data_IF_767824212401
#
_entry.id   IF_767824212401
#
_cell.length_a   1.000
_cell.length_b   1.000
_cell.length_c   1.000
_cell.angle_alpha   90.00
_cell.angle_beta   90.00
_cell.angle_gamma   90.00
#
_symmetry.space_group_name_H-M   'P 1'
#
loop_
_entity.id
_entity.type
_entity.pdbx_description
1 polymer ?
#
# COMPACT_ATOMS: atom_id res chain seq x y z
N UNK A 1 22.71 20.06 2.63
CA UNK A 1 21.86 20.87 3.91
C UNK A 1 20.62 21.21 3.02
N UNK A 2 19.76 20.91 3.91
CA UNK A 2 18.32 20.39 2.97
C UNK A 2 17.35 21.52 3.47
N UNK A 3 16.77 22.25 2.61
CA UNK A 3 16.13 23.74 2.60
C UNK A 3 14.87 23.14 3.71
N UNK A 4 14.99 23.66 5.21
CA UNK A 4 14.31 22.91 5.93
C UNK A 4 12.36 23.48 5.52
N UNK A 5 11.54 23.18 5.70
CA UNK A 5 10.68 23.28 4.55
C UNK A 5 9.97 24.50 6.05
N UNK A 6 9.06 25.57 5.89
CA UNK A 6 8.44 26.62 6.18
C UNK A 6 7.22 25.07 7.52
N UNK A 7 6.60 25.98 8.68
CA UNK A 7 5.50 25.17 9.05
C UNK A 7 4.16 23.99 8.43
N UNK A 8 4.48 25.57 7.06
CA UNK A 8 3.47 24.73 6.17
C UNK A 8 3.57 23.53 5.44
N UNK A 9 4.57 23.45 4.73
CA UNK A 9 5.35 22.40 4.03
C UNK A 9 5.12 21.38 4.92
N UNK A 10 5.61 21.32 6.34
CA UNK A 10 5.41 19.97 6.85
C UNK A 10 4.20 19.40 6.97
N UNK A 11 3.24 19.89 7.29
CA UNK A 11 2.19 19.88 7.49
C UNK A 11 1.41 19.01 6.40
N UNK A 12 2.01 19.79 5.08
CA UNK A 12 1.21 19.41 3.64
C UNK A 12 2.08 17.75 3.73
N UNK A 13 3.07 17.47 3.86
CA UNK A 13 3.87 16.71 3.57
C UNK A 13 3.47 15.57 4.18
N UNK A 14 3.19 16.24 6.39
CA UNK A 14 2.61 14.92 6.77
C UNK A 14 1.29 14.37 6.32
N UNK A 15 0.34 15.38 5.77
CA UNK A 15 -1.29 15.03 5.25
C UNK A 15 -1.46 13.89 4.12
N UNK A 16 -0.35 14.50 3.08
CA UNK A 16 -0.29 13.63 2.19
C UNK A 16 0.02 12.46 2.40
N UNK A 17 1.56 12.09 3.01
CA UNK A 17 2.12 10.30 3.32
C UNK A 17 1.02 9.95 4.13
N UNK A 18 -0.18 10.68 5.23
CA UNK A 18 -0.61 9.68 5.63
C UNK A 18 -2.58 9.45 4.78
N UNK A 19 -2.35 10.25 3.91
CA UNK A 19 -3.77 9.80 2.82
C UNK A 19 -2.85 8.38 2.25
N UNK A 20 -1.86 8.99 1.53
CA UNK A 20 -1.49 7.64 0.56
C UNK A 20 -1.41 6.46 1.63
N UNK A 21 -0.92 6.32 2.92
CA UNK A 21 -0.85 5.30 3.63
C UNK A 21 -2.18 4.86 4.68
N UNK A 22 -3.25 5.78 4.64
CA UNK A 22 -4.53 5.60 4.86
C UNK A 22 -5.25 4.63 3.17
N UNK A 23 -4.74 5.31 2.66
CA UNK A 23 -5.05 4.11 1.08
C UNK A 23 -4.51 3.24 0.85
N UNK A 24 -3.76 2.33 1.54
CA UNK A 24 -2.61 0.79 1.67
C UNK A 24 -3.59 0.25 2.96
N UNK A 25 -3.37 0.80 3.57
CA UNK A 25 -4.85 0.21 4.54
C UNK A 25 -6.13 -0.02 4.72
N UNK A 26 -7.04 1.27 3.65
CA UNK A 26 -7.99 0.82 3.07
C UNK A 26 -7.38 -0.53 2.02
N UNK A 27 -7.01 -1.06 1.62
CA UNK A 27 -6.95 -2.30 0.37
C UNK A 27 -7.09 -3.74 1.30
N UNK A 28 -6.65 -3.63 2.94
CA UNK A 28 -6.65 -4.53 3.78
C UNK A 28 -8.51 -4.86 4.07
N UNK A 29 -8.99 -3.97 3.95
CA UNK A 29 -10.46 -4.14 3.87
C UNK A 29 -11.44 -4.15 2.59
N UNK A 30 -10.80 -3.97 1.41
CA UNK A 30 -11.54 -4.28 0.14
C UNK A 30 -12.26 -5.43 -0.40
N UNK A 31 -11.11 -5.98 -0.35
CA UNK A 31 -11.63 -7.59 -0.73
C UNK A 31 -11.65 -8.40 0.15
N UNK A 32 -12.31 -8.70 1.63
CA UNK A 32 -12.95 -8.77 2.35
C UNK A 32 -14.56 -8.54 1.90
N UNK A 33 -14.02 -7.27 2.06
CA UNK A 33 -15.74 -7.07 2.45
C UNK A 33 -16.37 -6.93 1.09
N UNK A 34 -16.11 -7.22 0.34
CA UNK A 34 -16.44 -7.72 -0.96
C UNK A 34 -16.86 -9.28 -1.00
N UNK A 35 -16.96 -9.72 -0.55
CA UNK A 35 -16.71 -11.54 -0.04
C UNK A 35 -17.94 -11.92 -0.31
N UNK A 36 -19.43 -10.77 0.16
CA UNK A 36 -20.72 -11.74 -0.17
C UNK A 36 -20.80 -11.95 -1.46
N UNK A 37 -20.40 -10.81 -2.20
CA UNK A 37 -20.81 -10.88 -3.54
C UNK A 37 -19.52 -11.50 -4.46
N UNK A 38 -18.40 -11.44 -4.11
CA UNK A 38 -17.26 -12.25 -4.54
C UNK A 38 -17.41 -13.92 -4.79
N UNK A 39 -17.30 -14.27 -3.40
CA UNK A 39 -17.28 -15.65 -3.04
C UNK A 39 -18.67 -16.87 -3.93
N UNK A 40 -19.88 -16.32 -3.97
CA UNK A 40 -20.78 -16.70 -4.48
C UNK A 40 -20.74 -16.98 -6.22
N UNK A 41 -20.49 -15.69 -6.71
CA UNK A 41 -19.96 -15.41 -7.65
C UNK A 41 -18.92 -16.28 -8.97
N UNK A 42 -17.88 -16.63 -7.63
CA UNK A 42 -17.14 -17.31 -8.18
C UNK A 42 -16.79 -18.75 -7.94
N UNK A 43 -18.18 -19.40 -7.71
CA UNK A 43 -18.36 -20.50 -6.25
C UNK A 43 -17.42 -20.90 -5.29
N UNK A 44 -16.66 -19.91 -4.62
CA UNK A 44 -15.67 -20.17 -3.84
C UNK A 44 -15.87 -20.08 -2.26
N UNK A 45 -15.85 -21.09 -1.58
CA UNK A 45 -16.07 -20.76 0.14
C UNK A 45 -15.45 -20.31 0.94
N UNK A 46 -15.49 -19.90 2.07
CA UNK A 46 -14.78 -18.98 2.99
C UNK A 46 -13.16 -19.50 3.23
N UNK A 47 -12.88 -20.29 2.99
CA UNK A 47 -11.43 -20.95 2.84
C UNK A 47 -10.58 -20.62 1.82
N UNK A 48 -11.56 -20.57 0.98
CA UNK A 48 -10.45 -19.99 -0.42
C UNK A 48 -10.88 -18.28 -0.43
N UNK A 49 -11.97 -18.04 0.23
CA UNK A 49 -11.39 -15.96 0.75
C UNK A 49 -10.47 -15.97 1.35
N UNK A 50 -10.35 -16.92 2.52
CA UNK A 50 -9.26 -16.89 3.31
C UNK A 50 -7.96 -16.74 2.84
N UNK A 51 -7.56 -17.96 1.55
CA UNK A 51 -6.18 -17.90 1.13
C UNK A 51 -6.43 -16.68 -0.14
N UNK A 52 -7.23 -16.58 -0.60
CA UNK A 52 -7.51 -15.21 -1.07
C UNK A 52 -6.25 -13.84 -0.07
N UNK A 53 -6.70 -13.23 1.01
CA UNK A 53 -6.21 -12.67 1.92
C UNK A 53 -5.07 -13.05 2.29
N UNK A 54 -4.59 -14.16 2.20
CA UNK A 54 -3.37 -14.90 2.25
C UNK A 54 -2.49 -14.94 1.56
N UNK A 55 -2.77 -14.54 0.16
CA UNK A 55 -1.91 -14.41 -0.64
C UNK A 55 -1.56 -12.41 -0.73
N UNK A 56 -2.13 -11.73 -0.51
CA UNK A 56 -2.56 -10.26 -0.21
C UNK A 56 -1.36 -10.15 1.00
N UNK A 57 -1.36 -10.48 1.53
CA UNK A 57 -0.46 -10.58 3.07
C UNK A 57 0.83 -10.98 2.77
N UNK A 58 0.92 -12.26 2.14
CA UNK A 58 2.34 -13.00 2.22
C UNK A 58 2.86 -11.99 1.48
N UNK A 59 2.64 -11.99 0.37
CA UNK A 59 2.97 -10.91 -0.82
C UNK A 59 3.52 -9.76 -0.32
N UNK A 60 2.87 -8.71 0.56
CA UNK A 60 2.84 -7.39 1.28
C UNK A 60 4.15 -8.15 2.26
N UNK A 61 3.90 -9.29 3.21
CA UNK A 61 5.86 -9.21 3.73
C UNK A 61 6.76 -9.68 3.18
N UNK A 62 6.49 -10.23 2.20
CA UNK A 62 7.95 -10.87 0.81
C UNK A 62 7.97 -9.27 0.37
N UNK A 63 7.64 -8.48 -0.14
CA UNK A 63 7.87 -7.74 -0.67
C UNK A 63 8.23 -6.54 0.29
N UNK A 64 7.73 -6.32 1.43
CA UNK A 64 8.14 -4.89 2.60
C UNK A 64 9.54 -5.68 2.87
N UNK A 65 10.00 -6.65 3.16
CA UNK A 65 11.13 -7.12 3.80
C UNK A 65 12.77 -6.68 2.70
N UNK A 66 11.77 -6.96 1.52
CA UNK A 66 13.01 -5.99 -0.01
C UNK A 66 12.54 -4.86 -0.34
N UNK A 67 11.56 -3.87 0.13
CA UNK A 67 11.21 -3.31 -0.18
C UNK A 67 12.12 -1.65 0.53
N UNK A 68 12.63 -1.62 1.41
CA UNK A 68 13.96 -0.95 2.03
C UNK A 68 15.33 -0.96 0.78
N UNK A 69 15.21 -1.80 0.50
CA UNK A 69 16.62 -1.39 -0.86
C UNK A 69 15.86 -0.92 -2.22
N UNK A 70 14.72 -0.87 -2.54
CA UNK A 70 14.26 -0.34 -3.61
C UNK A 70 14.29 1.27 -2.86
N UNK A 71 13.57 1.87 -1.62
CA UNK A 71 13.12 2.90 -1.47
C UNK A 71 15.09 3.67 -1.48
N UNK A 72 15.79 3.14 -1.04
CA UNK A 72 17.36 3.58 -0.85
C UNK A 72 17.68 3.84 -2.35
N UNK A 73 17.26 2.59 -3.20
CA UNK A 73 17.67 2.56 -4.47
C UNK A 73 17.21 3.99 -5.34
N UNK A 74 15.81 4.17 -5.21
CA UNK A 74 15.26 5.18 -6.41
C UNK A 74 14.28 5.92 -5.35
N UNK A 75 14.76 6.12 -4.04
CA UNK A 75 14.07 7.48 -3.54
C UNK A 75 12.33 6.76 -3.08
N UNK A 76 12.54 7.66 -1.88
CA UNK A 76 10.70 7.20 -1.30
C UNK A 76 9.53 8.39 -1.75
N UNK A 77 9.55 8.76 -2.50
CA UNK A 77 8.90 9.65 -3.51
C UNK A 77 8.36 8.55 -4.69
N UNK A 78 9.01 7.84 -5.63
CA UNK A 78 9.03 7.07 -6.29
C UNK A 78 8.53 5.86 -6.17
N UNK A 79 8.65 5.26 -4.63
CA UNK A 79 8.48 3.95 -4.16
C UNK A 79 6.81 4.23 -4.41
N UNK A 80 6.67 5.21 -2.86
CA UNK A 80 5.18 5.56 -2.88
C UNK A 80 4.19 5.42 -4.36
N UNK A 81 4.56 6.46 -5.05
CA UNK A 81 3.91 6.31 -6.57
C UNK A 81 3.64 4.95 -7.61
N UNK A 82 4.79 4.47 -7.25
CA UNK A 82 5.03 2.57 -7.85
C UNK A 82 3.91 1.85 -6.78
N UNK A 83 3.75 1.90 -5.73
CA UNK A 83 2.70 1.08 -4.56
C UNK A 83 1.30 1.86 -5.01
N UNK A 84 0.96 2.53 -5.41
CA UNK A 84 -0.09 3.14 -5.24
C UNK A 84 -0.38 2.76 -6.70
N UNK A 85 0.49 2.75 -7.90
CA UNK A 85 -0.08 2.44 -9.22
C UNK A 85 -0.77 1.06 -9.21
N UNK A 86 0.47 0.45 -8.18
CA UNK A 86 0.16 -1.46 -8.28
C UNK A 86 -1.00 -1.18 -7.41
N UNK A 87 -1.64 -0.35 -6.52
CA UNK A 87 -3.13 -0.65 -5.85
C UNK A 87 -4.10 -0.13 -7.31
N UNK A 88 -3.99 0.44 -7.82
CA UNK A 88 -4.93 0.97 -8.97
C UNK A 88 -5.09 -0.19 -10.10
N UNK A 89 -4.23 -0.93 -10.65
CA UNK A 89 -3.95 -1.65 -11.16
C UNK A 89 -4.40 -3.31 -10.56
N UNK A 90 -3.82 -3.18 -9.09
CA UNK A 90 -4.97 -4.19 -8.35
C UNK A 90 -6.38 -3.92 -8.64
N UNK A 91 -6.99 -2.85 -8.76
CA UNK A 91 -8.74 -2.48 -8.41
C UNK A 91 -9.20 -2.84 -9.92
N UNK A 92 -8.22 -2.48 -10.87
CA UNK A 92 -9.13 -2.79 -12.15
C UNK A 92 -8.90 -4.18 -12.35
N UNK A 93 -8.06 -4.75 -12.12
CA UNK A 93 -7.72 -6.63 -11.84
C UNK A 93 -8.96 -7.45 -11.22
N UNK A 94 -9.34 -6.14 -9.82
CA UNK A 94 -10.36 -7.00 -9.44
C UNK A 94 -11.81 -6.68 -10.11
N UNK A 95 -11.98 -5.87 -10.50
CA UNK A 95 -13.41 -5.39 -11.14
C UNK A 95 -13.46 -5.75 -12.40
N UNK A 96 -12.31 -6.01 -12.70
CA UNK A 96 -12.50 -7.19 -14.43
C UNK A 96 -12.47 -8.70 -14.53
N UNK A 97 -11.96 -9.11 -12.92
CA UNK A 97 -12.16 -10.63 -12.63
C UNK A 97 -13.25 -11.37 -13.38
N UNK A 98 -12.56 -12.14 -14.35
CA UNK A 98 -13.65 -13.31 -14.98
C UNK A 98 -13.79 -14.91 -14.32
N UNK A 99 -12.20 -15.24 -13.73
CA UNK A 99 -12.00 -16.15 -13.11
C UNK A 99 -11.41 -15.85 -11.63
N UNK A 100 -11.36 -17.07 -10.86
CA UNK A 100 -10.17 -16.96 -9.34
C UNK A 100 -9.18 -17.04 -9.91
N UNK A 101 -8.28 -17.12 -10.99
CA UNK A 101 -6.58 -17.00 -10.96
C UNK A 101 -6.72 -15.11 -10.97
N UNK A 102 -7.56 -14.44 -11.63
CA UNK A 102 -7.89 -13.02 -11.54
C UNK A 102 -7.80 -12.15 -10.91
N UNK A 103 -8.61 -12.79 -9.64
CA UNK A 103 -8.38 -12.28 -7.79
C UNK A 103 -7.50 -12.78 -7.58
N UNK A 104 -6.78 -14.07 -7.70
CA UNK A 104 -5.27 -13.79 -6.94
C UNK A 104 -4.37 -13.22 -7.44
N UNK A 105 -4.17 -12.64 -8.61
CA UNK A 105 -3.72 -11.42 -9.63
C UNK A 105 -4.00 -9.91 -8.69
N UNK A 106 -5.15 -9.98 -8.43
CA UNK A 106 -5.73 -8.29 -8.17
C UNK A 106 -5.08 -9.01 -6.82
N UNK A 107 -5.15 -9.81 -5.78
CA UNK A 107 -4.31 -10.13 -4.06
C UNK A 107 -3.13 -9.81 -4.09
N UNK A 108 -2.30 -10.11 -5.27
CA UNK A 108 -1.36 -10.02 -5.26
C UNK A 108 -0.33 -8.86 -5.96
N UNK A 109 -1.25 -8.15 -6.66
CA UNK A 109 -0.38 -6.58 -6.75
C UNK A 109 -1.11 -5.80 -5.72
N UNK A 110 -1.88 -5.70 -5.14
CA UNK A 110 -2.54 -5.05 -3.55
C UNK A 110 -1.10 -5.89 -3.19
N UNK A 111 -1.01 -6.91 -2.70
CA UNK A 111 -0.20 -6.69 -1.66
C UNK A 111 1.29 -6.09 -2.32
N UNK A 112 1.70 -6.42 -3.42
CA UNK A 112 3.12 -5.96 -3.89
C UNK A 112 2.80 -4.16 -3.51
N UNK A 113 2.28 -3.65 -3.91
CA UNK A 113 1.31 -2.28 -4.06
C UNK A 113 1.50 -1.92 -2.27
N UNK A 114 1.10 -2.42 -1.36
CA UNK A 114 1.18 -2.51 -0.29
C UNK A 114 2.44 -2.45 0.55
N UNK A 115 3.66 -3.02 -0.23
CA UNK A 115 4.62 -3.39 0.38
C UNK A 115 5.86 -2.60 1.14
N UNK A 116 5.54 -0.92 0.08
CA UNK A 116 6.10 -0.28 -0.67
C UNK A 116 5.90 0.62 0.60
N UNK A 117 4.80 0.69 0.92
CA UNK A 117 4.40 2.41 1.98
C UNK A 117 5.23 2.28 3.29
N UNK A 118 5.30 1.69 4.04
CA UNK A 118 6.29 1.93 5.56
C UNK A 118 7.79 2.27 5.63
N UNK A 119 8.29 1.59 4.31
CA UNK A 119 9.52 2.02 3.97
C UNK A 119 9.64 3.52 3.13
N UNK A 120 8.73 3.58 2.63
CA UNK A 120 8.76 5.18 2.19
C UNK A 120 8.34 6.35 2.61
N UNK A 121 7.20 6.00 3.63
CA UNK A 121 6.83 7.21 4.56
C UNK A 121 7.92 7.55 5.38
N UNK A 122 8.33 5.94 5.83
CA UNK A 122 9.78 6.58 6.83
C UNK A 122 10.80 7.59 6.21
N UNK A 123 11.14 6.86 4.66
CA UNK A 123 12.08 7.72 4.00
C UNK A 123 11.65 9.61 3.61
N UNK A 124 10.46 9.83 3.08
CA UNK A 124 9.68 10.63 2.93
C UNK A 124 9.23 11.99 4.28
N UNK A 125 9.06 11.58 5.53
CA UNK A 125 8.97 12.16 6.70
C UNK A 125 9.96 12.58 7.26
N UNK A 126 11.29 11.41 7.21
CA UNK A 126 12.63 12.12 7.30
C UNK A 126 13.22 12.93 6.63
N UNK A 127 13.05 12.73 5.50
CA UNK A 127 13.62 13.92 4.40
C UNK A 127 12.95 15.06 4.27
N UNK A 128 11.60 15.04 4.39
CA UNK A 128 11.12 16.32 4.52
C UNK A 128 10.29 17.10 5.44
N UNK A 129 10.49 16.39 6.83
CA UNK A 129 9.75 16.86 7.76
C UNK A 129 10.89 17.45 9.09
N UNK A 130 10.40 18.56 9.39
CA UNK A 130 11.59 18.76 10.74
C UNK A 130 11.92 18.33 11.94
N UNK A 131 12.88 17.68 12.49
CA UNK A 131 13.57 17.25 13.67
C UNK A 131 12.09 17.27 14.93
N UNK A 132 11.79 18.45 14.81
CA UNK A 132 10.56 18.43 16.02
C UNK A 132 9.20 18.50 15.80
N UNK A 133 9.08 18.17 14.66
CA UNK A 133 8.11 17.90 14.40
C UNK A 133 7.96 16.20 14.08
N UNK A 134 9.21 15.54 13.71
CA UNK A 134 9.22 13.90 13.74
C UNK A 134 8.33 12.72 14.47
N UNK A 135 8.12 13.56 16.12
CA UNK A 135 8.20 12.53 16.74
C UNK A 135 6.16 12.84 16.27
N UNK A 136 5.77 14.00 16.05
CA UNK A 136 4.31 14.18 15.45
C UNK A 136 4.05 13.69 14.30
N UNK A 137 4.50 13.15 13.39
CA UNK A 137 4.34 12.68 12.02
C UNK A 137 4.83 11.53 12.35
N UNK A 138 4.66 10.48 13.05
CA UNK A 138 5.15 9.21 13.55
C UNK A 138 4.16 8.29 14.20
N UNK A 139 3.27 9.49 15.43
CA UNK A 139 2.24 9.15 16.48
C UNK A 139 1.14 9.16 15.48
#
# INVERSE_FOLDING_TARGET
MYAQGTRGHDILAIFLVSIAHASSHFYHLVIPSLFPWILPHFGMNFLQGGTLMTTFFVTSAVGQSMSGFLVDKVGGRTSMYTGLVLLIASAVALGMAENVPMLYLSAMLAGAGNSVFHPSDYSLMNYNIRDRFLGHAFA
#
